data_IF_874119738628
#
_entry.id   IF_874119738628
#
_cell.length_a   1.000
_cell.length_b   1.000
_cell.length_c   1.000
_cell.angle_alpha   90.00
_cell.angle_beta   90.00
_cell.angle_gamma   90.00
#
_symmetry.space_group_name_H-M   'P 1'
#
loop_
_entity.id
_entity.type
_entity.pdbx_description
1 polymer ?
#
# COMPACT_ATOMS: atom_id res chain seq x y z
N UNK A 1 10.25 4.10 -6.88
CA UNK A 1 10.83 3.55 -6.24
C UNK A 1 10.13 2.70 -5.59
N UNK A 2 10.85 1.29 -5.27
CA UNK A 2 10.35 0.27 -4.12
C UNK A 2 10.77 0.72 -2.99
N UNK A 3 10.16 0.36 -1.63
CA UNK A 3 11.24 0.22 -0.22
C UNK A 3 10.63 -0.94 0.32
N UNK A 4 11.77 -1.64 1.15
CA UNK A 4 11.12 -2.29 1.75
C UNK A 4 10.92 -1.87 3.37
N UNK A 5 9.99 -1.60 4.09
CA UNK A 5 9.49 -0.76 5.19
C UNK A 5 9.26 -2.23 6.03
N UNK A 6 9.17 -1.43 7.45
CA UNK A 6 8.63 -2.24 8.75
C UNK A 6 7.60 -1.68 9.02
N UNK A 7 6.67 -2.23 9.24
CA UNK A 7 4.97 -1.53 9.24
C UNK A 7 4.40 -2.10 10.98
N UNK A 8 4.22 -1.12 12.09
CA UNK A 8 3.52 -1.93 12.74
C UNK A 8 1.66 -1.53 12.53
N UNK A 9 0.81 -2.44 13.17
CA UNK A 9 -0.54 -2.34 13.27
C UNK A 9 -1.55 -3.09 13.97
N UNK A 10 -2.29 -2.52 14.90
CA UNK A 10 -3.06 -3.39 15.79
C UNK A 10 -3.94 -3.66 15.23
N UNK A 11 -4.41 -4.85 15.47
CA UNK A 11 -5.53 -6.55 14.76
C UNK A 11 -6.37 -6.20 15.97
N UNK A 12 -7.94 -5.87 15.30
CA UNK A 12 -8.71 -6.52 16.24
C UNK A 12 -9.53 -7.76 15.66
N UNK A 13 -9.29 -9.03 16.53
CA UNK A 13 -10.01 -9.97 16.00
C UNK A 13 -11.23 -10.54 17.06
N UNK A 14 -12.62 -10.59 16.78
CA UNK A 14 -13.97 -11.21 17.22
C UNK A 14 -13.54 -12.62 18.05
N UNK A 15 -14.57 -12.66 19.34
CA UNK A 15 -13.81 -13.64 20.12
C UNK A 15 -14.33 -14.82 19.20
N UNK A 16 -15.38 -15.54 18.38
CA UNK A 16 -15.42 -16.65 17.37
C UNK A 16 -14.12 -17.02 16.30
N UNK A 17 -13.36 -16.12 16.23
CA UNK A 17 -11.76 -16.89 15.68
C UNK A 17 -10.70 -17.02 16.34
N UNK A 18 -11.06 -17.03 17.64
CA UNK A 18 -10.71 -17.55 18.82
C UNK A 18 -10.22 -19.50 18.81
N UNK A 19 -9.09 -19.71 19.05
CA UNK A 19 -9.16 -21.12 18.45
C UNK A 19 -7.34 -21.63 18.20
N UNK A 20 -7.18 -22.41 18.12
CA UNK A 20 -5.54 -23.03 17.56
C UNK A 20 -5.34 -22.50 16.36
N UNK A 21 -5.52 -21.90 15.19
CA UNK A 21 -5.99 -21.33 14.04
C UNK A 21 -6.18 -19.48 14.38
N UNK A 22 -5.75 -19.16 15.66
CA UNK A 22 -5.66 -17.95 15.96
C UNK A 22 -4.83 -16.82 15.14
N UNK A 23 -3.60 -17.30 14.74
CA UNK A 23 -2.33 -16.88 14.12
C UNK A 23 -2.45 -16.59 12.81
N UNK A 24 -3.23 -17.69 11.70
CA UNK A 24 -3.94 -17.63 10.68
C UNK A 24 -4.49 -16.69 10.58
N UNK A 25 -5.73 -16.68 11.08
CA UNK A 25 -6.24 -15.77 10.98
C UNK A 25 -6.82 -14.46 11.25
N UNK A 26 -5.33 -14.17 12.23
CA UNK A 26 -4.70 -12.73 12.20
C UNK A 26 -4.02 -12.44 11.22
N UNK A 27 -3.08 -13.48 10.50
CA UNK A 27 -2.60 -13.09 9.46
C UNK A 27 -3.59 -12.84 8.14
N UNK A 28 -4.37 -13.40 7.67
CA UNK A 28 -5.20 -13.70 6.67
C UNK A 28 -6.11 -12.21 7.10
N UNK A 29 -6.65 -11.65 8.00
CA UNK A 29 -6.90 -10.87 8.19
C UNK A 29 -6.17 -9.36 8.10
N UNK A 30 -4.58 -9.00 8.59
CA UNK A 30 -3.88 -8.10 8.46
C UNK A 30 -3.61 -7.94 6.79
N UNK A 31 -3.15 -8.71 6.02
CA UNK A 31 -3.34 -8.96 4.67
C UNK A 31 -4.07 -8.33 3.86
N UNK A 32 -5.56 -8.85 4.48
CA UNK A 32 -6.89 -7.97 3.74
C UNK A 32 -7.00 -6.45 3.81
N UNK A 33 -6.50 -6.48 5.30
CA UNK A 33 -6.62 -4.87 6.03
C UNK A 33 -5.47 -3.94 5.32
N UNK A 34 -4.71 -4.22 4.88
CA UNK A 34 -3.05 -3.51 4.52
C UNK A 34 -3.00 -3.55 2.74
N UNK A 35 -3.43 -4.65 2.14
CA UNK A 35 -3.22 -4.80 0.90
C UNK A 35 -3.85 -3.70 0.40
N UNK A 36 -3.17 -2.46 -0.52
CA UNK A 36 -3.31 -1.56 -1.42
C UNK A 36 -4.12 -0.34 -0.76
N UNK A 37 -3.44 -0.22 1.00
CA UNK A 37 -3.69 0.93 1.30
C UNK A 37 -2.43 2.13 1.35
N UNK A 38 -3.50 3.24 1.22
CA UNK A 38 -2.82 4.58 1.49
C UNK A 38 -2.79 4.65 2.60
N UNK A 39 -1.24 5.07 3.55
CA UNK A 39 -0.93 5.95 4.51
C UNK A 39 -0.82 7.34 3.87
N UNK A 40 -1.19 8.53 4.11
CA UNK A 40 -0.88 9.50 4.20
C UNK A 40 0.98 9.82 4.54
N UNK A 41 0.96 9.09 5.68
CA UNK A 41 2.71 9.01 6.43
C UNK A 41 3.09 8.10 5.59
N UNK A 42 2.87 7.01 5.76
CA UNK A 42 3.51 5.97 4.39
C UNK A 42 3.44 5.51 3.40
N UNK A 43 4.14 5.77 2.26
CA UNK A 43 3.57 4.96 0.90
C UNK A 43 3.00 4.16 0.71
N UNK A 44 2.19 3.78 -0.59
CA UNK A 44 1.22 2.89 -0.77
C UNK A 44 1.84 1.36 -0.34
N UNK A 45 0.93 0.67 0.49
CA UNK A 45 1.13 -0.35 0.33
C UNK A 45 1.02 -1.61 -0.67
N UNK A 46 1.95 -1.95 -1.54
CA UNK A 46 1.75 -2.91 -2.70
C UNK A 46 1.74 -4.43 -1.76
N UNK A 47 2.54 -4.32 -1.35
CA UNK A 47 2.21 -6.73 -0.50
C UNK A 47 3.09 -6.20 1.06
N UNK A 48 2.43 -6.84 1.46
CA UNK A 48 3.53 -7.86 2.90
C UNK A 48 3.93 -8.33 2.43
N UNK A 49 5.23 -8.66 2.46
CA UNK A 49 6.12 -9.64 2.41
C UNK A 49 6.56 -10.73 3.36
N UNK A 50 6.41 -10.40 4.75
CA UNK A 50 6.55 -11.17 6.13
C UNK A 50 5.78 -10.76 7.43
N UNK A 51 6.25 -11.22 8.20
CA UNK A 51 5.29 -10.84 9.69
C UNK A 51 6.64 -10.81 10.40
N UNK A 52 6.60 -9.87 11.13
CA UNK A 52 8.25 -9.42 11.59
C UNK A 52 8.03 -10.30 12.95
N UNK A 53 6.57 -9.61 13.71
CA UNK A 53 6.46 -10.04 15.15
C UNK A 53 4.70 -10.46 15.44
N UNK A 54 3.73 -10.85 16.21
CA UNK A 54 2.91 -10.83 16.96
C UNK A 54 2.79 -10.69 17.92
N UNK A 55 2.47 -9.44 18.83
CA UNK A 55 2.24 -9.16 20.22
C UNK A 55 0.91 -9.61 21.19
N UNK A 56 1.15 -9.69 22.33
CA UNK A 56 -0.04 -10.15 22.94
C UNK A 56 -1.21 -9.27 22.71
N UNK A 57 -2.13 -10.55 22.83
CA UNK A 57 -3.47 -9.71 22.72
C UNK A 57 -3.86 -9.04 23.50
N UNK A 58 -4.58 -7.77 23.75
CA UNK A 58 -5.23 -7.17 24.41
C UNK A 58 -6.86 -7.26 24.79
N UNK A 59 -7.59 -7.74 25.51
CA UNK A 59 -8.80 -8.15 25.38
C UNK A 59 -9.49 -6.84 25.59
N UNK A 60 -10.62 -5.95 25.14
CA UNK A 60 -11.49 -4.92 25.23
C UNK A 60 -12.95 -5.47 26.32
N UNK A 61 -13.05 -5.07 27.14
CA UNK A 61 -14.18 -4.62 28.31
C UNK A 61 -15.14 -4.51 27.79
N UNK A 62 -16.02 -5.41 28.05
CA UNK A 62 -17.74 -5.15 27.56
C UNK A 62 -17.79 -5.77 26.26
N UNK A 63 -16.78 -5.81 25.39
CA UNK A 63 -17.05 -6.52 23.62
C UNK A 63 -16.60 -7.77 23.65
N UNK A 64 -15.37 -8.10 24.45
CA UNK A 64 -15.21 -8.97 24.09
C UNK A 64 -13.98 -9.80 23.14
N UNK A 65 -13.82 -8.57 22.41
CA UNK A 65 -12.98 -8.24 21.24
C UNK A 65 -11.34 -8.57 21.50
N UNK A 66 -10.44 -8.82 21.13
CA UNK A 66 -8.95 -8.88 21.21
C UNK A 66 -8.18 -7.63 20.41
N UNK A 67 -7.39 -7.29 20.72
CA UNK A 67 -6.20 -6.36 19.87
C UNK A 67 -4.98 -6.68 19.95
N UNK A 68 -4.23 -7.22 18.78
CA UNK A 68 -3.07 -7.81 18.46
C UNK A 68 -2.44 -6.67 17.97
N UNK A 69 -1.37 -6.08 18.59
CA UNK A 69 -0.14 -5.07 17.70
C UNK A 69 0.87 -6.57 16.93
N UNK A 70 0.42 -5.87 15.78
CA UNK A 70 1.72 -6.96 14.80
C UNK A 70 2.64 -5.89 14.08
N UNK A 71 3.62 -6.52 13.74
CA UNK A 71 4.68 -5.70 13.06
C UNK A 71 4.84 -6.74 11.90
N UNK A 72 5.05 -6.24 10.69
CA UNK A 72 5.22 -6.77 9.68
C UNK A 72 5.88 -5.88 8.13
N UNK A 73 7.04 -6.87 7.60
CA UNK A 73 7.33 -6.23 6.43
C UNK A 73 6.54 -6.01 5.02
N UNK A 74 6.70 -4.85 4.56
CA UNK A 74 5.62 -4.32 3.59
C UNK A 74 6.59 -3.71 2.44
N UNK A 75 6.39 -3.90 1.08
CA UNK A 75 7.02 -3.30 -0.02
C UNK A 75 6.03 -2.23 -0.13
N UNK A 76 6.45 -1.43 0.14
CA UNK A 76 5.88 0.48 -0.50
C UNK A 76 6.05 0.72 -1.67
N UNK A 77 5.14 1.19 -2.79
CA UNK A 77 5.39 1.80 -4.01
C UNK A 77 4.72 3.32 -4.50
N UNK A 78 5.02 3.69 -5.58
CA UNK A 78 4.43 5.15 -5.70
C UNK A 78 2.97 4.85 -5.86
N UNK A 79 2.50 5.68 -5.22
CA UNK A 79 0.81 5.61 -6.14
C UNK A 79 0.34 5.87 -7.07
N UNK A 80 -0.44 6.07 -7.63
CA UNK A 80 -0.95 5.26 -9.02
C UNK A 80 -1.09 6.84 -9.71
N UNK A 81 -0.15 7.20 -10.59
CA UNK A 81 -0.06 8.44 -11.37
C UNK A 81 -1.16 8.60 -12.21
N UNK A 82 -1.84 10.38 -12.05
CA UNK A 82 -2.49 10.71 -13.04
C UNK A 82 -1.54 11.44 -13.74
N UNK A 83 -1.58 11.39 -14.96
CA UNK A 83 -1.44 12.52 -15.51
C UNK A 83 -2.11 13.54 -16.31
N UNK A 84 -2.00 14.73 -15.89
CA UNK A 84 -2.96 15.85 -16.61
C UNK A 84 -2.27 16.23 -17.72
N UNK A 85 -2.83 16.90 -18.77
CA UNK A 85 -2.91 16.24 -19.62
C UNK A 85 -2.12 17.75 -20.69
N UNK A 86 -1.05 16.78 -21.88
CA UNK A 86 -0.62 17.82 -22.29
C UNK A 86 -0.13 16.53 -23.72
N UNK A 87 -0.06 15.29 -23.70
CA UNK A 87 0.74 14.36 -24.04
C UNK A 87 -0.20 13.68 -24.48
N UNK A 88 -0.39 13.37 -25.42
CA UNK A 88 -1.15 12.48 -26.33
C UNK A 88 -0.32 10.71 -25.90
N UNK A 89 -0.55 10.42 -24.87
CA UNK A 89 -0.31 8.63 -24.17
C UNK A 89 -1.34 7.78 -24.51
N UNK A 90 -0.78 6.89 -25.81
CA UNK A 90 -1.88 5.68 -25.71
C UNK A 90 -2.01 4.64 -24.64
N UNK A 91 -2.63 3.45 -24.89
CA UNK A 91 -2.72 2.59 -23.72
C UNK A 91 -1.54 2.06 -23.97
N UNK A 92 -1.00 1.08 -23.10
CA UNK A 92 0.31 0.46 -23.11
C UNK A 92 1.58 1.36 -23.81
N UNK A 93 1.34 2.59 -23.65
CA UNK A 93 2.84 3.22 -23.93
C UNK A 93 3.42 3.29 -22.93
N UNK A 94 4.53 2.83 -22.91
CA UNK A 94 5.91 3.28 -21.90
C UNK A 94 6.05 4.62 -21.58
N UNK A 95 5.96 5.18 -20.39
CA UNK A 95 6.23 6.91 -20.38
C UNK A 95 7.36 7.41 -18.85
N UNK A 96 8.58 8.20 -19.82
CA UNK A 96 9.04 8.46 -18.26
C UNK A 96 8.62 9.44 -17.62
N UNK A 97 8.33 10.00 -16.44
CA UNK A 97 7.65 11.00 -15.84
C UNK A 97 8.74 11.46 -14.46
N UNK A 98 8.87 12.69 -14.36
CA UNK A 98 9.54 13.53 -12.97
C UNK A 98 8.14 13.37 -12.06
N UNK A 99 8.05 13.10 -11.09
CA UNK A 99 6.86 13.32 -9.79
C UNK A 99 7.94 14.77 -9.21
N UNK A 100 6.35 15.59 -9.05
CA UNK A 100 6.89 17.00 -8.75
C UNK A 100 6.80 17.26 -7.38
N UNK A 101 5.09 16.49 -7.13
CA UNK A 101 4.90 16.97 -5.49
C UNK A 101 3.58 15.80 -5.62
N UNK A 102 3.35 15.18 -4.08
CA UNK A 102 2.31 14.36 -4.06
C UNK A 102 1.32 14.86 -2.94
N UNK A 103 -0.10 14.79 -3.31
CA UNK A 103 -0.89 15.30 -2.46
C UNK A 103 -1.74 14.08 -1.75
N UNK A 104 -1.66 14.43 -0.36
CA UNK A 104 -2.16 13.24 0.55
C UNK A 104 -3.18 13.38 1.10
N UNK A 105 -4.67 13.39 0.06
CA UNK A 105 -5.59 13.22 -0.05
C UNK A 105 -6.35 12.62 -1.71
N UNK A 106 -7.03 12.36 -1.79
CA UNK A 106 -7.35 10.23 -2.64
C UNK A 106 -6.37 10.93 -4.36
N UNK A 107 -5.74 10.30 -4.68
CA UNK A 107 -5.15 9.60 -5.49
C UNK A 107 -5.13 11.22 -7.09
N UNK A 108 -4.10 11.93 -6.90
CA UNK A 108 -3.70 12.52 -7.44
C UNK A 108 -2.19 13.16 -7.32
N UNK A 109 -1.38 12.70 -8.02
CA UNK A 109 0.07 12.93 -8.02
C UNK A 109 0.03 14.47 -9.28
N UNK A 110 0.86 15.29 -9.32
CA UNK A 110 1.47 16.54 -10.31
C UNK A 110 2.51 15.68 -11.21
N UNK A 111 2.75 15.96 -12.03
CA UNK A 111 3.89 15.70 -13.10
C UNK A 111 4.21 17.19 -13.72
N UNK A 112 4.70 17.69 -14.06
CA UNK A 112 5.64 18.71 -14.89
C UNK A 112 6.42 18.06 -15.94
N UNK A 113 6.77 18.88 -16.96
CA UNK A 113 6.83 18.30 -18.46
C UNK A 113 8.62 19.00 -17.88
N UNK A 114 9.79 18.29 -18.33
CA UNK A 114 11.08 18.61 -17.79
C UNK A 114 11.68 18.12 -19.47
N UNK A 115 12.60 18.39 -19.15
CA UNK A 115 13.86 17.68 -19.98
C UNK A 115 13.65 16.30 -20.22
N UNK A 116 13.81 15.69 -20.96
CA UNK A 116 14.18 13.85 -21.01
C UNK A 116 12.42 13.13 -20.36
N UNK A 117 11.78 13.66 -20.35
CA UNK A 117 10.38 13.28 -19.94
C UNK A 117 9.38 12.92 -21.14
N UNK A 118 8.04 11.58 -21.39
CA UNK A 118 7.53 11.77 -22.22
C UNK A 118 7.79 10.38 -22.66
N UNK A 119 6.80 9.59 -23.98
CA UNK A 119 6.85 8.15 -24.07
C UNK A 119 8.27 7.75 -24.26
N UNK A 120 8.63 6.36 -24.05
CA UNK A 120 9.92 5.95 -24.01
C UNK A 120 9.29 4.58 -25.73
N UNK A 121 8.58 4.44 -25.41
CA UNK A 121 7.88 3.78 -26.20
C UNK A 121 6.75 3.61 -26.64
N UNK A 122 6.07 4.15 -28.14
CA UNK A 122 5.04 3.68 -29.14
C UNK A 122 4.35 2.64 -29.24
N UNK A 123 3.56 1.53 -29.04
CA UNK A 123 3.09 0.88 -29.43
C UNK A 123 2.49 1.00 -31.07
N UNK A 124 1.99 2.32 -31.29
CA UNK A 124 1.80 2.77 -32.70
C UNK A 124 2.85 2.83 -33.64
N UNK A 125 4.09 3.25 -33.42
CA UNK A 125 5.04 3.30 -34.39
C UNK A 125 5.68 2.28 -35.05
N UNK A 126 5.50 1.03 -35.30
CA UNK A 126 5.60 -0.24 -35.82
C UNK A 126 4.54 -0.18 -36.90
#
# INVERSE_FOLDING_TARGET
>A
MFFHIVLERKMQLHPRYFGCNIRDNLVSKLMKDVKGTCSGRHKFVVAVTGIENIGKGLIHDGTGFVTFPMGFFAEAGPVQIFVSNQVKIQKDSEVRLKIIGTRVDPTEIFCIKDDFLGVINDPATI
#
